data_IF_522466794112
#
_entry.id   IF_522466794112
#
_cell.length_a   1.000
_cell.length_b   1.000
_cell.length_c   1.000
_cell.angle_alpha   90.00
_cell.angle_beta   90.00
_cell.angle_gamma   90.00
#
_symmetry.space_group_name_H-M   'P 1'
#
loop_
_entity.id
_entity.type
_entity.pdbx_description
1 polymer ?
#
# COMPACT_ATOMS: atom_id res chain seq x y z
N UNK A 1 -1.46 -3.66 19.98
CA UNK A 1 0.05 -4.34 20.04
C UNK A 1 1.17 -3.58 19.38
N UNK A 2 1.87 -2.65 18.76
CA UNK A 2 2.98 -2.14 18.73
C UNK A 2 3.45 -1.39 20.33
N UNK A 3 2.87 -0.78 21.01
CA UNK A 3 3.33 0.39 21.96
C UNK A 3 3.39 -0.85 22.69
N UNK A 4 2.68 -1.78 23.06
CA UNK A 4 3.50 -2.72 24.62
C UNK A 4 4.07 -3.63 23.93
N UNK A 5 4.77 -4.24 22.75
CA UNK A 5 5.99 -4.46 22.07
C UNK A 5 6.91 -3.24 22.79
N UNK A 6 6.73 -2.24 22.52
CA UNK A 6 7.59 -1.20 22.57
C UNK A 6 8.56 -0.59 24.03
N UNK A 7 7.31 -1.19 24.88
CA UNK A 7 7.28 -0.46 26.41
C UNK A 7 8.17 -1.73 26.88
N UNK A 8 8.11 -3.31 26.54
CA UNK A 8 8.38 -4.17 26.94
C UNK A 8 9.73 -5.15 26.59
N UNK A 9 9.87 -4.72 25.79
CA UNK A 9 11.41 -5.70 24.70
C UNK A 9 12.31 -4.30 23.93
N UNK A 10 11.57 -3.09 23.71
CA UNK A 10 12.76 -2.27 23.08
C UNK A 10 13.70 -1.22 24.12
N UNK A 11 15.11 -2.15 23.98
CA UNK A 11 15.75 -1.50 25.23
C UNK A 11 17.18 -0.21 24.58
N UNK A 12 17.28 -0.54 23.36
CA UNK A 12 17.78 0.24 22.99
C UNK A 12 17.16 1.89 21.91
N UNK A 13 18.00 2.93 22.27
CA UNK A 13 16.79 4.20 21.32
C UNK A 13 16.72 4.19 20.13
N UNK A 14 17.69 3.20 19.47
CA UNK A 14 17.22 3.10 18.16
C UNK A 14 15.39 2.43 17.64
N UNK A 15 15.44 1.45 18.24
CA UNK A 15 14.37 0.69 18.59
C UNK A 15 13.44 1.69 18.78
N UNK A 16 13.29 1.99 19.89
CA UNK A 16 12.52 2.71 20.53
C UNK A 16 12.14 4.45 19.28
N UNK A 17 12.63 4.75 18.76
CA UNK A 17 12.68 6.14 17.69
C UNK A 17 11.90 5.15 16.91
N UNK A 18 12.46 4.28 16.23
CA UNK A 18 11.59 3.11 14.72
C UNK A 18 10.40 3.18 15.56
N UNK A 19 10.06 2.51 16.34
CA UNK A 19 8.76 2.27 17.23
C UNK A 19 7.63 3.78 16.97
N UNK A 20 8.41 4.85 17.69
CA UNK A 20 7.70 5.90 17.89
C UNK A 20 6.92 6.38 16.52
N UNK A 21 8.19 6.33 15.58
CA UNK A 21 8.10 7.36 14.51
C UNK A 21 6.68 6.03 13.87
N UNK A 22 6.79 4.99 13.89
CA UNK A 22 5.67 4.04 13.24
C UNK A 22 4.09 4.44 14.25
N UNK A 23 4.02 4.45 15.41
CA UNK A 23 3.16 5.30 15.88
C UNK A 23 2.57 6.28 15.95
N UNK A 24 3.63 7.49 16.19
CA UNK A 24 3.07 8.94 15.26
C UNK A 24 2.55 8.64 13.62
N UNK A 25 3.16 7.94 12.83
CA UNK A 25 2.82 7.59 11.60
C UNK A 25 1.18 7.01 11.68
N UNK A 26 1.25 6.25 11.95
CA UNK A 26 -0.54 5.63 12.43
C UNK A 26 -0.87 6.77 13.16
N UNK A 27 -0.76 7.53 14.00
CA UNK A 27 -1.73 9.04 14.23
C UNK A 27 -2.09 9.79 13.31
N UNK A 28 -0.97 9.92 12.60
CA UNK A 28 -1.44 10.85 11.15
C UNK A 28 -2.20 10.67 10.47
N UNK A 29 -2.48 9.20 10.17
CA UNK A 29 -3.44 8.42 9.40
C UNK A 29 -4.44 7.96 9.33
N UNK A 30 -4.87 8.01 11.19
CA UNK A 30 -6.01 8.45 11.69
C UNK A 30 -6.37 9.45 11.71
N UNK A 31 -5.70 10.83 11.82
CA UNK A 31 -6.09 12.25 12.09
C UNK A 31 -6.68 12.46 10.58
N UNK A 32 -5.54 12.05 9.65
CA UNK A 32 -6.22 11.85 8.48
C UNK A 32 -7.61 11.15 7.67
N UNK A 33 -7.58 10.38 7.97
CA UNK A 33 -9.32 9.20 7.91
C UNK A 33 -10.34 10.36 8.42
N UNK A 34 -10.42 10.87 9.70
CA UNK A 34 -11.12 11.79 10.38
C UNK A 34 -11.38 13.31 9.47
N UNK A 35 -10.71 13.53 8.75
CA UNK A 35 -10.42 14.79 8.38
C UNK A 35 -10.93 14.29 6.60
N UNK A 36 -10.84 12.97 6.21
CA UNK A 36 -11.53 12.89 5.22
C UNK A 36 -13.48 12.63 5.29
N UNK A 37 -13.54 12.88 6.54
CA UNK A 37 -15.06 12.40 6.96
C UNK A 37 -15.46 13.86 7.30
N UNK A 38 -14.60 14.67 7.42
CA UNK A 38 -15.10 16.12 7.39
C UNK A 38 -15.54 16.82 6.19
N UNK A 39 -15.11 16.37 5.11
CA UNK A 39 -15.43 16.85 3.64
C UNK A 39 -16.06 16.33 3.14
N UNK A 40 -16.86 15.00 3.37
CA UNK A 40 -17.92 14.50 2.81
C UNK A 40 -18.91 14.04 3.80
N UNK A 41 -20.05 13.89 3.76
CA UNK A 41 -20.64 13.13 4.60
C UNK A 41 -21.04 11.47 4.36
N UNK A 42 -20.20 10.75 3.27
CA UNK A 42 -20.08 10.24 2.71
C UNK A 42 -20.78 9.18 2.00
N UNK A 43 -20.31 8.12 0.89
CA UNK A 43 -21.84 7.23 0.51
C UNK A 43 -21.31 5.62 1.31
N UNK A 44 -21.65 4.66 0.61
CA UNK A 44 -21.37 3.25 0.80
C UNK A 44 -19.99 2.74 0.60
N UNK A 45 -19.44 3.14 -0.26
CA UNK A 45 -18.02 2.80 -0.84
C UNK A 45 -17.01 4.14 -0.03
N UNK A 46 -17.09 5.21 -0.01
CA UNK A 46 -16.31 6.13 1.04
C UNK A 46 -16.37 5.59 1.93
N UNK A 47 -17.29 5.23 2.65
CA UNK A 47 -17.43 5.09 4.33
C UNK A 47 -16.76 3.65 4.69
N UNK A 48 -16.90 2.87 3.54
CA UNK A 48 -16.67 1.34 3.26
C UNK A 48 -14.73 1.50 3.59
N UNK A 49 -14.46 2.09 2.71
CA UNK A 49 -12.79 2.65 2.27
C UNK A 49 -12.34 3.38 3.56
N UNK A 50 -12.95 3.96 4.63
CA UNK A 50 -12.59 4.82 5.92
C UNK A 50 -12.60 4.02 6.91
N UNK A 51 -13.94 3.38 6.48
CA UNK A 51 -13.87 1.75 7.95
C UNK A 51 -12.51 1.06 7.82
N UNK A 52 -12.15 0.29 6.50
CA UNK A 52 -10.95 -0.74 6.58
C UNK A 52 -9.96 0.21 7.38
N UNK A 53 -9.52 1.16 6.70
CA UNK A 53 -8.75 2.37 7.81
C UNK A 53 -8.35 2.13 8.83
N UNK A 54 -9.82 2.57 9.97
CA UNK A 54 -10.22 2.62 11.43
C UNK A 54 -9.53 1.43 11.95
N UNK A 55 -9.84 0.33 10.91
CA UNK A 55 -9.63 -1.08 11.64
C UNK A 55 -8.44 -1.25 11.51
N UNK A 56 -7.77 -1.37 10.62
CA UNK A 56 -6.67 -1.61 10.38
C UNK A 56 -5.59 -0.59 11.28
N UNK A 57 -5.97 0.70 11.75
CA UNK A 57 -5.40 1.76 12.07
C UNK A 57 -5.90 1.70 14.00
N UNK A 58 -6.52 0.52 13.90
CA UNK A 58 -7.19 0.39 15.55
C UNK A 58 -5.54 -0.03 16.36
N UNK A 59 -5.43 0.62 17.70
CA UNK A 59 -4.46 -0.15 18.87
C UNK A 59 -4.07 -0.96 19.35
N UNK A 60 -5.88 -1.61 18.75
CA UNK A 60 -6.34 -3.79 19.61
C UNK A 60 -5.93 -4.35 18.07
N UNK A 61 -5.68 -3.73 17.07
CA UNK A 61 -5.49 -4.79 16.07
C UNK A 61 -3.95 -5.31 15.54
N UNK A 62 -4.36 -6.84 15.69
CA UNK A 62 -3.81 -7.61 15.38
C UNK A 62 -2.67 -8.04 13.73
N UNK A 63 -1.36 -7.21 13.96
CA UNK A 63 -0.82 -6.94 13.13
C UNK A 63 -0.18 -8.12 12.60
N UNK A 64 -0.29 -9.17 12.99
CA UNK A 64 0.62 -10.71 13.06
C UNK A 64 0.22 -11.13 11.24
N UNK A 65 -1.21 -11.20 10.93
CA UNK A 65 -1.26 -11.94 9.88
C UNK A 65 -1.50 -10.87 8.71
N UNK A 66 -1.02 -9.98 9.13
CA UNK A 66 -1.25 -8.13 7.91
C UNK A 66 0.01 -8.46 7.00
N UNK A 67 -0.35 -8.66 5.58
CA UNK A 67 1.35 -8.39 4.96
C UNK A 67 0.42 -8.06 3.57
N UNK A 68 1.34 -6.99 2.82
CA UNK A 68 1.10 -6.07 1.78
C UNK A 68 1.34 -7.20 0.62
N UNK A 69 0.06 -7.15 -0.37
CA UNK A 69 0.27 -7.95 -1.59
C UNK A 69 0.83 -7.23 -2.41
N UNK A 70 1.19 -7.71 -3.39
CA UNK A 70 1.38 -7.13 -4.73
C UNK A 70 0.42 -5.77 -5.26
N UNK A 71 1.34 -4.15 -5.31
CA UNK A 71 2.52 -4.39 -5.82
C UNK A 71 3.71 -3.85 -4.62
N UNK A 72 2.91 -3.69 -3.54
CA UNK A 72 3.90 -3.17 -2.61
C UNK A 72 4.23 -4.70 -1.41
N UNK A 73 4.38 -5.58 -2.23
CA UNK A 73 4.81 -7.14 -1.33
C UNK A 73 6.24 -6.66 -1.11
N UNK A 74 7.18 -6.32 -1.89
CA UNK A 74 8.39 -6.02 -1.52
C UNK A 74 8.89 -5.73 -0.11
N UNK A 75 8.24 -4.54 0.55
CA UNK A 75 8.15 -4.27 1.94
C UNK A 75 8.45 -5.42 2.78
N UNK A 76 7.93 -6.81 2.95
CA UNK A 76 7.90 -7.80 3.75
C UNK A 76 8.84 -8.26 3.57
N UNK A 77 9.86 -8.15 2.25
CA UNK A 77 11.04 -8.63 2.26
C UNK A 77 12.21 -7.92 2.23
N UNK A 78 12.27 -7.09 3.02
CA UNK A 78 13.58 -6.24 3.22
C UNK A 78 14.45 -6.51 3.78
N UNK A 79 15.70 -7.17 3.45
CA UNK A 79 16.45 -7.30 3.60
C UNK A 79 16.97 -8.96 5.08
N UNK A 80 16.23 -8.98 5.69
CA UNK A 80 15.73 -10.07 7.26
C UNK A 80 14.44 -10.42 6.51
N UNK A 81 14.82 -11.52 7.38
CA UNK A 81 13.90 -13.26 7.91
C UNK A 81 13.05 -12.36 9.25
N UNK A 82 13.46 -11.32 9.63
CA UNK A 82 13.12 -10.21 11.17
C UNK A 82 11.77 -9.12 10.37
N UNK A 83 12.00 -8.51 9.28
CA UNK A 83 11.24 -7.74 8.69
C UNK A 83 10.02 -9.25 7.99
N UNK A 84 10.12 -10.20 7.45
CA UNK A 84 9.23 -10.92 6.86
C UNK A 84 8.20 -11.47 8.16
N UNK A 85 8.69 -11.99 9.00
CA UNK A 85 8.46 -12.61 10.15
C UNK A 85 7.91 -12.41 11.40
N UNK A 86 8.42 -10.78 11.71
CA UNK A 86 8.71 -10.37 13.20
C UNK A 86 8.26 -8.67 12.70
N UNK A 87 8.12 -7.97 11.75
CA UNK A 87 7.96 -6.81 11.46
C UNK A 87 7.27 -6.72 9.98
N UNK A 88 6.64 -7.78 9.61
CA UNK A 88 6.19 -7.87 8.38
C UNK A 88 4.26 -7.00 8.56
N UNK A 89 3.39 -6.93 9.27
CA UNK A 89 2.58 -6.63 9.82
C UNK A 89 2.93 -4.66 9.91
N UNK A 90 3.73 -4.36 10.48
CA UNK A 90 4.16 -2.88 10.74
C UNK A 90 4.29 -2.25 9.76
N UNK A 91 5.29 -2.87 8.95
CA UNK A 91 5.56 -2.62 7.47
C UNK A 91 5.00 -2.78 6.18
N UNK A 92 3.59 -3.65 6.53
CA UNK A 92 2.77 -3.75 5.72
C UNK A 92 1.75 -3.00 5.92
N UNK A 93 1.35 -2.09 6.70
CA UNK A 93 0.64 -1.64 7.43
C UNK A 93 0.15 0.25 7.07
N UNK A 94 1.61 0.67 6.65
CA UNK A 94 1.47 2.11 5.83
C UNK A 94 0.72 1.86 4.31
N UNK A 95 1.71 1.16 3.58
CA UNK A 95 1.35 0.62 1.70
C UNK A 95 0.04 0.83 1.94
N UNK A 96 -0.46 -0.36 2.49
CA UNK A 96 -2.08 -0.87 2.74
C UNK A 96 -2.99 0.31 3.22
N UNK A 97 -2.80 1.35 3.91
CA UNK A 97 -3.94 2.14 4.42
C UNK A 97 -3.75 3.56 3.29
N UNK A 98 -2.41 3.34 2.98
CA UNK A 98 -2.55 4.35 1.55
C UNK A 98 -2.79 4.20 1.22
N UNK A 99 -3.04 3.01 0.18
CA UNK A 99 -4.00 2.74 -0.93
C UNK A 99 -5.57 2.75 -1.18
N UNK A 100 -6.26 2.43 0.42
CA UNK A 100 -7.52 2.95 0.46
C UNK A 100 -7.69 4.36 0.72
N UNK A 101 -6.95 5.27 1.42
CA UNK A 101 -7.26 6.47 1.36
C UNK A 101 -6.95 7.19 -0.14
N UNK A 102 -5.79 6.53 -0.53
CA UNK A 102 -5.58 7.05 -2.29
C UNK A 102 -7.36 6.31 -2.94
N UNK A 103 -7.70 5.65 -2.96
CA UNK A 103 -8.74 5.00 -3.18
C UNK A 103 -10.47 5.93 -3.13
N UNK A 104 -10.13 5.92 -1.98
CA UNK A 104 -11.17 7.20 -1.57
C UNK A 104 -11.05 8.18 -1.98
N UNK A 105 -9.76 9.49 -1.97
CA UNK A 105 -9.76 10.15 -3.32
C UNK A 105 -9.93 10.06 -4.37
N UNK A 106 -9.79 9.31 -5.03
CA UNK A 106 -10.02 8.65 -6.65
C UNK A 106 -11.21 8.55 -6.83
N UNK A 107 -11.93 8.22 -6.06
CA UNK A 107 -13.29 7.79 -5.95
C UNK A 107 -14.46 9.11 -5.90
N UNK A 108 -13.59 9.94 -4.63
CA UNK A 108 -14.27 11.01 -4.32
C UNK A 108 -14.28 12.40 -5.52
N UNK A 109 -12.89 11.84 -6.24
CA UNK A 109 -12.64 13.15 -7.10
C UNK A 109 -14.15 12.82 -8.73
N UNK A 110 -13.94 11.47 -8.76
CA UNK A 110 -14.70 11.25 -9.99
C UNK A 110 -16.31 11.33 -9.81
N UNK A 111 -16.80 10.95 -8.41
CA UNK A 111 -18.52 10.75 -8.30
C UNK A 111 -18.80 12.20 -7.57
N UNK A 112 -17.91 12.61 -6.74
CA UNK A 112 -18.29 14.08 -5.70
C UNK A 112 -18.03 15.30 -6.32
N UNK A 113 -16.58 15.60 -7.44
CA UNK A 113 -16.74 16.99 -8.60
C UNK A 113 -17.68 16.82 -9.08
N UNK A 114 -18.26 17.86 -9.86
CA UNK A 114 -19.11 17.73 -11.22
C UNK A 114 -18.20 17.56 -12.08
N UNK A 115 -18.99 16.83 -13.16
CA UNK A 115 -17.65 16.64 -14.64
C UNK A 115 -18.64 18.18 -15.48
N UNK A 116 -17.72 19.23 -14.95
CA UNK A 116 -17.08 19.88 -16.17
C UNK A 116 -17.60 19.84 -17.33
N UNK A 117 -18.03 19.61 -17.90
CA UNK A 117 -17.99 19.21 -19.79
C UNK A 117 -17.51 17.91 -19.70
N UNK A 118 -18.60 17.31 -19.53
CA UNK A 118 -18.82 15.98 -21.21
C UNK A 118 -19.92 16.76 -22.18
N UNK A 119 -19.19 17.14 -23.18
CA UNK A 119 -19.89 17.93 -24.33
C UNK A 119 -21.30 16.77 -24.91
N UNK A 120 -22.13 17.40 -24.80
CA UNK A 120 -23.79 17.24 -25.34
C UNK A 120 -23.43 17.96 -26.72
N UNK A 121 -22.17 16.57 -27.52
CA UNK A 121 -22.97 16.54 -29.43
C UNK A 121 -24.05 15.95 -29.63
N UNK A 122 -25.21 16.37 -29.95
CA UNK A 122 -26.38 16.17 -30.41
C UNK A 122 -26.14 15.64 -31.77
N UNK A 123 -26.18 14.10 -32.52
CA UNK A 123 -26.28 13.99 -33.85
C UNK A 123 -26.65 15.36 -34.95
N UNK A 124 -25.81 15.24 -35.89
CA UNK A 124 -25.97 15.51 -37.31
C UNK A 124 -25.63 14.39 -38.35
N UNK A 125 -26.23 13.90 -39.04
CA UNK A 125 -26.35 12.67 -40.00
C UNK A 125 -26.55 13.78 -41.53
N UNK A 126 -24.97 13.25 -41.86
CA UNK A 126 -25.30 13.51 -43.25
C UNK A 126 -23.74 13.05 -44.22
N UNK A 127 -24.39 11.69 -45.35
CA UNK A 127 -23.76 11.28 -46.00
C UNK A 127 -23.29 12.13 -46.99
N UNK A 128 -21.91 11.63 -47.79
CA UNK A 128 -21.80 11.17 -49.76
C UNK A 128 -20.39 11.87 -49.72
N UNK A 129 -19.66 10.27 -50.27
CA UNK A 129 -18.51 9.57 -51.40
C UNK A 129 -16.86 10.44 -50.75
N UNK A 130 -16.38 9.33 -51.15
CA UNK A 130 -14.95 9.41 -51.79
C UNK A 130 -14.09 10.33 -52.09
N UNK A 131 -13.21 10.11 -51.60
CA UNK A 131 -11.41 9.74 -52.82
C UNK A 131 -10.53 9.22 -51.61
N UNK A 132 -9.53 8.97 -52.15
CA UNK A 132 -8.11 7.88 -51.95
C UNK A 132 -7.16 8.42 -52.88
N UNK A 133 -5.58 8.39 -52.34
CA UNK A 133 -4.91 8.64 -50.87
C UNK A 133 -3.67 9.43 -52.01
N UNK A 134 -2.51 9.70 -51.44
CA UNK A 134 -1.54 8.61 -50.99
C UNK A 134 -0.79 8.96 -49.94
N UNK A 135 0.38 7.99 -49.60
CA UNK A 135 1.41 7.34 -48.62
C UNK A 135 2.07 8.24 -47.75
N UNK A 136 2.50 7.46 -47.31
CA UNK A 136 3.37 8.17 -45.71
C UNK A 136 3.70 7.08 -44.50
N UNK A 137 5.18 6.66 -44.72
CA UNK A 137 5.68 5.85 -44.12
C UNK A 137 5.98 5.74 -42.42
N UNK A 138 5.12 4.61 -41.98
CA UNK A 138 6.98 3.84 -40.81
C UNK A 138 6.11 3.40 -39.96
N UNK A 139 6.62 1.53 -40.25
CA UNK A 139 5.90 0.46 -39.22
C UNK A 139 7.00 0.47 -38.19
N UNK A 140 6.87 0.73 -36.61
CA UNK A 140 7.68 0.26 -35.51
C UNK A 140 7.38 -0.89 -34.97
N UNK A 141 7.43 -2.35 -35.38
CA UNK A 141 6.92 -3.36 -33.72
C UNK A 141 8.18 -3.10 -33.08
N UNK A 142 7.05 -2.94 -32.22
CA UNK A 142 8.13 -3.36 -30.75
C UNK A 142 7.36 -4.49 -30.40
N UNK A 143 8.44 -5.26 -30.30
CA UNK A 143 8.42 -6.91 -29.69
C UNK A 143 8.67 -6.79 -28.26
N UNK A 144 7.65 -6.82 -27.62
CA UNK A 144 7.70 -6.74 -25.81
C UNK A 144 8.31 -8.41 -25.70
N UNK A 145 9.49 -8.66 -25.36
CA UNK A 145 9.81 -9.84 -24.78
C UNK A 145 9.01 -10.30 -23.31
N UNK A 146 8.05 -11.28 -23.27
CA UNK A 146 7.71 -11.39 -21.90
C UNK A 146 8.79 -12.01 -21.07
N UNK A 147 9.48 -11.57 -20.05
CA UNK A 147 10.05 -11.99 -19.26
C UNK A 147 9.36 -11.88 -17.71
N UNK A 148 9.53 -13.27 -17.14
CA UNK A 148 8.86 -13.74 -16.04
C UNK A 148 9.38 -12.83 -14.99
N UNK A 149 9.01 -12.05 -13.90
CA UNK A 149 9.21 -11.42 -13.20
C UNK A 149 9.67 -11.62 -11.87
N UNK A 150 9.73 -13.39 -11.70
CA UNK A 150 10.35 -14.10 -10.37
C UNK A 150 11.69 -14.56 -10.30
N UNK A 151 12.29 -14.47 -11.75
CA UNK A 151 13.66 -15.05 -12.01
C UNK A 151 14.79 -13.60 -11.55
N UNK A 152 14.51 -12.49 -11.43
CA UNK A 152 15.29 -11.16 -11.44
C UNK A 152 15.46 -10.92 -10.23
N UNK A 153 14.43 -11.41 -8.86
CA UNK A 153 14.25 -11.10 -7.98
C UNK A 153 15.57 -11.61 -6.68
N UNK A 154 15.74 -13.13 -7.36
CA UNK A 154 16.81 -14.29 -6.21
C UNK A 154 17.91 -13.65 -6.49
N UNK A 155 18.33 -13.07 -7.71
CA UNK A 155 19.70 -13.00 -7.88
C UNK A 155 20.24 -12.00 -6.64
N UNK A 156 19.67 -10.69 -6.81
CA UNK A 156 19.77 -9.46 -5.67
C UNK A 156 19.69 -9.96 -4.08
N UNK A 157 19.29 -11.02 -3.73
CA UNK A 157 19.43 -11.41 -2.25
C UNK A 157 20.02 -12.18 -1.57
N UNK A 158 21.36 -12.02 -2.93
CA UNK A 158 22.81 -12.62 -2.29
C UNK A 158 23.44 -12.22 -1.26
N UNK A 159 23.48 -10.83 -1.22
CA UNK A 159 24.12 -9.64 -0.86
C UNK A 159 23.97 -9.30 0.39
N UNK A 160 22.71 -9.86 1.19
CA UNK A 160 22.19 -9.15 2.58
C UNK A 160 22.33 -10.31 3.56
N UNK A 161 23.90 -10.86 3.87
CA UNK A 161 23.58 -11.91 4.76
C UNK A 161 24.75 -11.11 5.93
N UNK A 162 23.97 -10.14 7.14
CA UNK A 162 24.32 -9.33 7.70
C UNK A 162 23.82 -10.22 8.79
N UNK A 163 24.49 -11.16 9.31
CA UNK A 163 24.00 -11.45 11.07
C UNK A 163 24.36 -11.07 11.80
N UNK A 164 23.27 -10.17 12.57
CA UNK A 164 23.87 -9.16 13.92
C UNK A 164 24.15 -9.93 14.63
N UNK A 165 25.20 -10.21 15.38
CA UNK A 165 25.11 -11.11 16.70
C UNK A 165 24.57 -11.03 18.24
N UNK A 166 23.90 -9.93 18.04
CA UNK A 166 23.05 -9.62 19.05
C UNK A 166 21.38 -10.31 19.23
N UNK A 167 21.23 -10.73 17.59
CA UNK A 167 19.94 -11.09 17.41
C UNK A 167 19.69 -13.13 17.89
N UNK A 168 20.83 -13.58 17.78
CA UNK A 168 21.01 -15.45 18.06
C UNK A 168 20.65 -15.74 19.10
N UNK A 169 20.32 -14.91 20.03
CA UNK A 169 19.81 -15.01 21.65
C UNK A 169 17.98 -14.67 21.54
N UNK A 170 17.51 -13.66 20.30
CA UNK A 170 16.24 -13.28 20.94
C UNK A 170 15.20 -14.00 20.06
N UNK A 171 14.04 -14.97 20.69
CA UNK A 171 13.23 -15.62 20.41
C UNK A 171 12.74 -14.91 19.13
N UNK A 172 11.98 -15.73 18.14
CA UNK A 172 10.92 -14.75 17.08
C UNK A 172 9.91 -14.63 18.23
N UNK A 173 9.18 -13.00 17.47
CA UNK A 173 8.34 -12.53 17.93
C UNK A 173 6.94 -13.48 17.61
N UNK A 174 6.27 -13.30 19.25
CA UNK A 174 4.85 -14.24 19.11
C UNK A 174 3.99 -13.58 19.43
N UNK A 175 3.14 -13.36 18.79
CA UNK A 175 2.09 -12.21 19.07
C UNK A 175 1.50 -12.54 20.20
N UNK A 176 1.01 -12.09 21.69
CA UNK A 176 0.08 -12.15 22.85
C UNK A 176 -1.23 -12.51 22.56
N UNK A 177 -1.58 -13.65 22.99
CA UNK A 177 -2.60 -14.53 22.70
C UNK A 177 -2.52 -15.81 22.06
N UNK A 178 -1.31 -16.40 21.49
CA UNK A 178 -0.86 -17.64 20.68
C UNK A 178 -0.21 -18.15 21.55
N UNK A 179 -0.25 -19.27 22.56
CA UNK A 179 0.49 -19.98 23.26
C UNK A 179 -0.15 -21.49 22.92
N UNK A 180 0.63 -22.15 22.23
CA UNK A 180 0.59 -23.45 22.44
C UNK A 180 -1.16 -24.16 23.23
#
# INVERSE_FOLDING_TARGET
QVQCYKDHHCFNSTDRRILNMFISLCNDLRSLCRKLETVHPGDSVTNGLLEKCKVLLNDSNDLSAIRATYPHGVVNYLSLEEARHRYGGVVSLIPIVIDHLWEWVTYSKRHLLPNVSRGQDIHKKQTVSSQTPPAGHLAARTSISNKNPVQLQERQCQRCKYEDPRLKNKPPWIPPGKHP
#
